data_IF_347177782099
#
_entry.id   IF_347177782099
#
_cell.length_a   1.000
_cell.length_b   1.000
_cell.length_c   1.000
_cell.angle_alpha   90.00
_cell.angle_beta   90.00
_cell.angle_gamma   90.00
#
_symmetry.space_group_name_H-M   'P 1'
#
loop_
_entity.id
_entity.type
_entity.pdbx_description
1 polymer ?
#
# COMPACT_ATOMS: atom_id res chain seq x y z
N UNK A 1 -17.29 -2.47 -7.92
CA UNK A 1 -16.33 -2.60 -8.63
C UNK A 1 -15.51 -3.74 -7.25
N UNK A 2 -14.81 -4.70 -8.11
CA UNK A 2 -14.58 -5.95 -7.22
C UNK A 2 -12.90 -5.25 -7.09
N UNK A 3 -12.42 -5.47 -5.61
CA UNK A 3 -10.87 -4.98 -4.99
C UNK A 3 -10.28 -5.47 -6.28
N UNK A 4 -9.66 -4.43 -6.54
CA UNK A 4 -7.98 -4.17 -7.45
C UNK A 4 -7.19 -4.83 -5.97
N UNK A 5 -6.84 -6.81 -6.59
CA UNK A 5 -5.71 -7.56 -5.59
C UNK A 5 -4.45 -6.84 -6.12
N UNK A 6 -3.97 -6.18 -4.94
CA UNK A 6 -2.46 -5.51 -4.84
C UNK A 6 -1.85 -6.62 -5.25
N UNK A 7 -1.08 -6.72 -6.55
CA UNK A 7 -0.06 -7.38 -6.82
C UNK A 7 1.44 -6.88 -6.25
N UNK A 8 1.75 -8.37 -5.65
CA UNK A 8 3.18 -7.87 -4.58
C UNK A 8 4.37 -8.60 -5.49
N UNK A 9 5.78 -8.36 -4.88
CA UNK A 9 7.10 -8.85 -5.51
C UNK A 9 7.16 -9.61 -4.09
N UNK A 10 7.79 -10.98 -5.01
CA UNK A 10 8.18 -11.92 -3.97
C UNK A 10 9.13 -11.50 -3.54
N UNK A 11 9.33 -11.93 -1.80
CA UNK A 11 10.27 -11.98 -0.96
C UNK A 11 10.39 -10.57 -0.23
N UNK A 12 8.88 -9.53 -0.65
CA UNK A 12 8.57 -8.37 0.01
C UNK A 12 7.57 -8.53 1.32
N UNK A 13 8.17 -7.20 2.12
CA UNK A 13 7.39 -7.26 3.27
C UNK A 13 6.21 -6.50 3.55
N UNK A 14 5.12 -7.33 3.88
CA UNK A 14 3.82 -5.85 3.91
C UNK A 14 4.23 -5.89 5.17
N UNK A 15 3.91 -4.37 5.32
CA UNK A 15 4.20 -3.66 7.01
C UNK A 15 2.63 -3.36 7.25
N UNK A 16 1.94 -2.54 6.67
CA UNK A 16 0.73 -2.31 7.01
C UNK A 16 -0.34 -2.82 5.66
N UNK A 17 -2.17 -2.86 6.39
CA UNK A 17 -3.03 -2.50 5.34
C UNK A 17 -4.30 -1.57 5.68
N UNK A 18 -4.99 -2.48 6.72
CA UNK A 18 -5.98 -1.71 7.40
C UNK A 18 -5.64 -0.92 8.46
N UNK A 19 -5.79 -0.19 9.31
CA UNK A 19 -5.52 0.98 10.38
C UNK A 19 -6.73 1.06 11.14
N UNK A 20 -6.87 0.93 11.93
CA UNK A 20 -8.14 1.57 13.38
C UNK A 20 -7.67 3.39 12.87
N UNK A 21 -8.81 3.86 13.72
CA UNK A 21 -8.41 5.74 13.36
C UNK A 21 -7.74 5.57 14.56
N UNK A 22 -7.32 4.79 15.84
CA UNK A 22 -6.34 5.00 17.17
C UNK A 22 -5.07 4.70 16.26
N UNK A 23 -4.87 3.88 16.06
CA UNK A 23 -3.71 3.79 15.35
C UNK A 23 -3.04 3.91 14.07
N UNK A 24 -4.01 4.91 12.80
CA UNK A 24 -3.58 6.14 12.47
C UNK A 24 -3.10 7.45 12.98
N UNK A 25 -3.87 7.49 13.62
CA UNK A 25 -3.49 8.51 15.07
C UNK A 25 -2.35 8.63 15.18
N UNK A 26 -1.66 7.77 15.88
CA UNK A 26 -0.65 7.35 16.59
C UNK A 26 0.65 7.31 15.54
N UNK A 27 0.30 6.78 14.40
CA UNK A 27 1.53 7.05 13.51
C UNK A 27 1.02 8.10 12.53
N UNK A 28 0.58 9.16 13.02
CA UNK A 28 0.18 10.43 12.78
C UNK A 28 -0.28 11.01 10.95
N UNK A 29 -0.80 9.77 10.44
CA UNK A 29 -1.70 9.35 9.61
C UNK A 29 -2.73 10.43 9.40
N UNK A 30 -2.86 10.71 7.96
CA UNK A 30 -3.92 11.94 8.20
C UNK A 30 -5.52 11.18 7.87
N UNK A 31 -6.52 12.20 8.33
CA UNK A 31 -7.64 12.15 8.20
C UNK A 31 -7.89 12.14 6.84
N UNK A 32 -8.60 10.88 6.70
CA UNK A 32 -9.17 10.05 5.04
C UNK A 32 -8.25 9.38 4.61
N UNK A 33 -7.81 8.73 5.44
CA UNK A 33 -6.20 7.75 4.97
C UNK A 33 -7.23 6.56 4.08
N UNK A 34 -6.73 5.85 2.85
CA UNK A 34 -7.32 4.78 2.62
C UNK A 34 -7.05 3.58 3.40
N UNK A 35 -6.29 3.80 4.55
CA UNK A 35 -5.65 2.57 5.36
C UNK A 35 -6.88 2.55 5.95
N UNK A 36 -7.39 3.41 6.41
CA UNK A 36 -8.79 3.50 7.01
C UNK A 36 -10.32 2.92 6.71
N UNK A 37 -9.87 2.68 5.22
CA UNK A 37 -10.99 1.91 4.55
C UNK A 37 -11.28 0.48 4.00
N UNK A 38 -12.00 0.19 3.86
CA UNK A 38 -12.13 -1.38 3.39
C UNK A 38 -13.26 -1.20 2.11
N UNK A 39 -12.76 -1.94 1.32
CA UNK A 39 -13.91 -2.29 -0.09
C UNK A 39 -15.10 -3.06 0.45
N UNK A 40 -16.31 -2.75 -0.39
CA UNK A 40 -17.34 -3.84 0.67
C UNK A 40 -17.75 -5.36 0.72
N UNK A 41 -16.17 -5.89 0.39
CA UNK A 41 -16.37 -7.07 0.63
C UNK A 41 -14.67 -7.66 1.81
N UNK A 42 -14.82 -6.00 2.58
CA UNK A 42 -13.80 -6.27 3.35
C UNK A 42 -12.33 -6.43 3.65
N UNK A 43 -11.69 -6.70 2.21
CA UNK A 43 -10.56 -5.94 1.88
C UNK A 43 -10.25 -5.01 2.33
N UNK A 44 -8.86 -4.84 2.37
CA UNK A 44 -8.21 -3.49 2.67
C UNK A 44 -7.83 -2.51 1.39
N UNK A 45 -8.40 -1.10 1.53
CA UNK A 45 -8.48 -0.22 0.89
C UNK A 45 -6.56 0.59 0.14
N UNK A 46 -5.90 -0.05 1.17
CA UNK A 46 -4.46 0.43 1.47
C UNK A 46 -3.31 -0.38 1.31
N UNK A 47 -2.80 -0.58 1.03
CA UNK A 47 -1.12 -1.41 1.48
C UNK A 47 0.45 -0.67 1.52
N UNK A 48 0.70 -0.82 2.45
CA UNK A 48 2.12 -0.27 2.63
C UNK A 48 3.02 -1.63 2.75
N UNK A 49 4.11 -2.00 2.11
CA UNK A 49 5.41 -2.65 1.71
C UNK A 49 6.55 -1.91 1.66
N UNK A 50 7.30 -2.85 2.24
CA UNK A 50 9.15 -2.52 1.98
C UNK A 50 9.49 -3.79 0.71
N UNK A 51 10.56 -3.37 -0.25
CA UNK A 51 11.87 -4.23 -0.71
C UNK A 51 11.91 -5.58 0.03
N UNK A 52 12.15 -6.38 -0.83
CA UNK A 52 13.23 -7.63 -0.60
C UNK A 52 14.54 -7.13 -0.13
N UNK A 53 15.08 -8.20 1.00
CA UNK A 53 16.10 -7.94 0.91
C UNK A 53 17.33 -7.68 -0.38
N UNK A 54 17.81 -6.50 -0.38
CA UNK A 54 19.00 -6.57 -2.09
C UNK A 54 18.03 -5.62 -2.82
N UNK A 55 17.54 -5.35 -2.62
CA UNK A 55 16.49 -4.90 -3.68
C UNK A 55 16.18 -3.05 -2.97
N UNK A 56 16.37 -1.75 -4.06
CA UNK A 56 16.37 -0.53 -3.84
C UNK A 56 14.78 0.17 -3.91
N UNK A 57 14.71 0.63 -2.70
CA UNK A 57 13.40 1.38 -2.98
C UNK A 57 12.55 1.92 -4.36
N UNK A 58 13.80 2.70 -5.07
CA UNK A 58 12.77 3.15 -6.29
C UNK A 58 12.99 2.22 -7.22
N UNK A 59 13.91 1.10 -7.57
CA UNK A 59 13.66 -0.15 -7.88
C UNK A 59 12.27 -1.02 -7.84
N UNK A 60 11.95 -0.86 -6.75
CA UNK A 60 10.40 -1.67 -6.17
C UNK A 60 9.58 -1.07 -6.10
N UNK A 61 9.52 0.18 -6.43
CA UNK A 61 8.82 0.92 -6.37
C UNK A 61 7.69 1.08 -7.97
N UNK A 62 9.50 1.39 -9.23
CA UNK A 62 9.01 0.90 -10.49
C UNK A 62 8.29 -0.12 -10.61
N UNK A 63 8.64 -1.24 -10.67
CA UNK A 63 8.55 -2.68 -10.62
C UNK A 63 6.53 -2.73 -9.47
N UNK A 64 6.50 -2.08 -8.76
CA UNK A 64 5.13 -2.18 -8.57
C UNK A 64 4.50 -1.56 -9.52
N UNK A 65 4.62 0.29 -9.69
CA UNK A 65 3.87 0.51 -10.64
C UNK A 65 3.77 0.17 -11.98
N UNK A 66 4.44 -0.75 -12.19
CA UNK A 66 4.40 -1.63 -13.45
C UNK A 66 3.14 -2.96 -13.40
N UNK A 67 3.41 -3.64 -11.90
CA UNK A 67 2.49 -4.55 -11.86
C UNK A 67 0.86 -4.03 -11.53
N UNK A 68 0.66 -3.00 -11.24
CA UNK A 68 -0.22 -2.47 -10.35
C UNK A 68 -0.82 -0.99 -11.28
N UNK A 69 -1.30 -1.27 -12.96
CA UNK A 69 -0.94 -0.06 -13.62
C UNK A 69 -2.79 0.72 -13.63
N UNK A 70 -3.33 -0.10 -11.83
CA UNK A 70 -4.55 0.50 -11.78
C UNK A 70 -4.81 1.46 -10.49
N UNK A 71 -3.61 1.20 -10.12
CA UNK A 71 -3.72 1.37 -7.97
C UNK A 71 -2.77 2.90 -8.51
N UNK A 72 -2.73 3.81 -7.36
CA UNK A 72 -1.39 5.01 -7.23
C UNK A 72 -0.66 4.19 -6.63
N UNK A 73 0.90 3.92 -7.14
CA UNK A 73 2.03 3.15 -6.06
C UNK A 73 2.83 4.59 -6.02
N UNK A 74 3.03 4.76 -4.73
CA UNK A 74 3.67 5.88 -3.96
C UNK A 74 4.71 5.60 -3.45
N UNK A 75 5.70 6.00 -3.51
CA UNK A 75 7.26 5.77 -3.00
C UNK A 75 7.47 6.77 -1.80
N UNK A 76 7.86 6.29 -0.71
CA UNK A 76 7.62 7.11 1.25
C UNK A 76 8.80 7.73 1.03
N UNK A 77 9.61 6.75 0.60
CA UNK A 77 11.02 6.39 0.68
C UNK A 77 11.37 5.37 1.80
N UNK A 78 10.95 5.01 2.90
CA UNK A 78 11.15 4.55 4.02
C UNK A 78 10.43 2.91 3.19
N UNK A 79 9.02 2.70 2.80
CA UNK A 79 8.39 2.21 2.33
C UNK A 79 7.26 2.62 1.26
N UNK A 80 6.58 1.16 0.37
CA UNK A 80 5.72 1.68 -0.70
C UNK A 80 4.73 1.70 -0.51
N UNK A 81 3.65 2.59 -0.23
CA UNK A 81 2.35 2.63 -0.51
C UNK A 81 1.25 3.03 -1.75
N UNK A 82 0.14 1.30 -1.42
CA UNK A 82 -0.05 1.31 -2.93
C UNK A 82 -2.03 1.69 -2.47
N UNK A 83 -2.24 2.60 -3.29
CA UNK A 83 -4.20 2.59 -2.97
C UNK A 83 -4.61 2.62 -4.29
N UNK A 84 -6.20 3.03 -4.15
CA UNK A 84 -7.23 3.02 -5.22
C UNK A 84 -7.06 4.29 -6.35
N UNK A 85 -6.82 4.33 -7.47
CA UNK A 85 -6.97 5.93 -7.93
C UNK A 85 -7.92 6.76 -7.81
N UNK A 86 -7.66 8.18 -7.24
CA UNK A 86 -9.07 8.64 -7.08
C UNK A 86 -9.39 9.34 -8.41
#
# INVERSE_FOLDING_TARGET
MAPAAFRGIDGEQVTSTYRSPEHNKEVGGVLNSYHMRRYPDGSPMARDSVPPKGMSMSEYARRLKALNPNLDVINEGDHVHMEPRG
#
